data_IF_256524949780
#
_entry.id   IF_256524949780
#
_cell.length_a   1.000
_cell.length_b   1.000
_cell.length_c   1.000
_cell.angle_alpha   90.00
_cell.angle_beta   90.00
_cell.angle_gamma   90.00
#
_symmetry.space_group_name_H-M   'P 1'
#
loop_
_entity.id
_entity.type
_entity.pdbx_description
1 polymer ?
#
# COMPACT_ATOMS: atom_id res chain seq x y z
N UNK A 1 2.64 6.34 7.59
CA UNK A 1 3.38 6.80 5.78
C UNK A 1 3.59 4.84 5.36
N UNK A 2 2.94 4.64 4.42
CA UNK A 2 2.60 3.60 3.67
C UNK A 2 4.39 3.38 2.82
N UNK A 3 4.79 2.35 3.28
CA UNK A 3 6.03 1.68 2.21
C UNK A 3 6.16 0.33 1.83
N UNK A 4 6.33 0.73 -0.01
CA UNK A 4 6.30 -0.38 -0.20
C UNK A 4 7.39 -1.40 -1.01
N UNK A 5 6.85 -2.17 -1.55
CA UNK A 5 8.07 -2.88 -2.50
C UNK A 5 7.88 -2.73 -4.13
N UNK A 6 9.14 -1.60 -4.77
CA UNK A 6 8.71 -1.36 -6.22
C UNK A 6 9.26 -2.22 -6.89
N UNK A 7 8.25 -3.68 -7.53
CA UNK A 7 9.32 -4.24 -8.48
C UNK A 7 10.09 -3.90 -9.59
N UNK A 8 9.81 -2.53 -10.14
CA UNK A 8 10.52 -1.93 -11.20
C UNK A 8 11.83 -1.33 -10.81
N UNK A 9 12.04 -0.30 -9.29
CA UNK A 9 13.05 -0.02 -8.93
C UNK A 9 13.60 -1.00 -8.73
N UNK A 10 13.42 -2.51 -8.00
CA UNK A 10 13.74 -3.54 -6.96
C UNK A 10 14.41 -2.83 -5.76
N UNK A 11 13.19 -1.81 -5.06
CA UNK A 11 13.81 -1.26 -3.82
C UNK A 11 12.67 -1.35 -2.78
N UNK A 12 13.17 -1.95 -1.83
CA UNK A 12 11.81 -1.99 -0.53
C UNK A 12 12.23 -0.68 0.30
N UNK A 13 10.95 -0.21 0.62
CA UNK A 13 10.68 1.11 1.50
C UNK A 13 10.59 2.14 0.72
N UNK A 14 10.00 2.28 -0.67
CA UNK A 14 9.25 2.90 -1.55
C UNK A 14 8.39 3.65 -1.14
N UNK A 15 8.14 5.10 -0.70
CA UNK A 15 7.28 5.88 0.11
C UNK A 15 5.83 5.73 -1.09
N UNK A 16 4.82 5.58 -0.57
CA UNK A 16 3.39 5.45 -1.98
C UNK A 16 2.58 6.37 -1.62
N UNK A 17 2.70 7.09 -3.09
CA UNK A 17 1.90 8.85 -2.84
C UNK A 17 0.02 8.09 -3.22
N UNK A 18 -0.78 8.57 -2.77
CA UNK A 18 -1.99 8.07 -2.74
C UNK A 18 -2.93 6.91 -2.00
N UNK A 19 -1.77 6.26 -1.10
CA UNK A 19 -2.33 4.91 -1.09
C UNK A 19 -3.33 4.57 -1.12
N UNK A 20 -4.01 3.20 -1.33
CA UNK A 20 -5.32 2.82 -1.03
C UNK A 20 -5.66 1.64 -0.32
N UNK A 21 -6.17 1.32 0.62
CA UNK A 21 -5.86 -0.10 1.24
C UNK A 21 -6.71 -0.86 0.57
N UNK A 22 -6.96 -2.00 0.05
CA UNK A 22 -7.82 -3.00 -0.37
C UNK A 22 -7.75 -4.51 0.40
N UNK A 23 -8.95 -4.73 0.53
CA UNK A 23 -9.32 -6.29 1.42
C UNK A 23 -8.78 -7.18 -0.13
N UNK A 24 -8.29 -7.95 -0.04
CA UNK A 24 -8.47 -9.59 -0.62
C UNK A 24 -9.33 -10.89 -0.43
N UNK A 25 -9.76 -11.24 -1.13
CA UNK A 25 -11.14 -12.69 -1.22
C UNK A 25 -10.58 -13.34 -0.20
N UNK A 26 -9.15 -13.81 0.54
CA UNK A 26 -8.38 -14.42 1.39
C UNK A 26 -8.62 -13.64 2.49
N UNK A 27 -8.78 -12.36 3.10
CA UNK A 27 -8.93 -11.56 4.28
C UNK A 27 -7.71 -11.10 4.56
N UNK A 28 -6.62 -11.16 3.51
CA UNK A 28 -5.46 -10.15 2.95
C UNK A 28 -5.36 -8.83 2.71
N UNK A 29 -4.78 -7.74 3.52
CA UNK A 29 -4.53 -6.32 3.22
C UNK A 29 -3.78 -6.28 2.53
N UNK A 30 -3.98 -5.54 1.47
CA UNK A 30 -3.11 -4.63 0.42
C UNK A 30 -3.31 -3.17 0.21
N UNK A 31 -2.16 -2.37 0.71
CA UNK A 31 -2.30 -1.01 0.15
C UNK A 31 -1.55 -1.06 -1.45
N UNK A 32 -1.91 -0.01 -2.32
CA UNK A 32 -1.84 0.00 -3.75
C UNK A 32 -1.68 1.51 -3.83
N UNK A 33 -0.49 2.18 -4.20
CA UNK A 33 -0.41 3.61 -4.00
C UNK A 33 0.93 3.66 -5.41
N UNK A 34 0.93 4.92 -5.71
CA UNK A 34 1.45 5.40 -6.73
C UNK A 34 3.40 5.72 -5.99
N UNK A 35 4.35 5.17 -6.59
CA UNK A 35 5.53 5.42 -6.69
C UNK A 35 5.92 6.93 -7.65
N UNK A 36 5.99 7.83 -6.81
CA UNK A 36 6.14 9.20 -7.76
C UNK A 36 7.41 9.05 -8.35
N UNK A 37 8.42 8.74 -8.08
CA UNK A 37 9.92 8.60 -8.90
C UNK A 37 9.91 7.60 -10.06
N UNK A 38 9.19 6.40 -10.08
CA UNK A 38 9.20 5.60 -11.16
C UNK A 38 7.40 5.41 -11.69
N UNK A 39 6.94 6.67 -11.27
CA UNK A 39 5.37 6.33 -12.38
C UNK A 39 4.26 5.08 -11.65
N UNK A 40 5.08 4.05 -11.12
CA UNK A 40 4.98 2.56 -11.21
C UNK A 40 3.73 2.51 -9.90
N UNK A 41 2.46 1.28 -10.30
CA UNK A 41 1.24 1.35 -9.13
C UNK A 41 2.28 0.28 -8.07
N UNK A 42 2.81 0.56 -6.86
CA UNK A 42 3.55 -0.46 -6.10
C UNK A 42 2.09 -0.99 -5.12
N UNK A 43 2.23 -2.12 -4.88
CA UNK A 43 1.46 -2.84 -3.66
C UNK A 43 2.50 -3.54 -2.68
N UNK A 44 2.09 -3.00 -1.44
CA UNK A 44 2.20 -3.49 -0.35
C UNK A 44 1.47 -3.98 0.29
N UNK A 45 1.80 -5.26 0.65
CA UNK A 45 0.55 -6.53 1.24
C UNK A 45 1.14 -6.60 2.74
N UNK A 46 0.15 -6.16 3.89
CA UNK A 46 0.45 -5.89 4.95
C UNK A 46 -0.93 -6.24 6.00
N UNK A 47 -0.51 -6.82 7.35
CA UNK A 47 -1.24 -7.26 7.97
C UNK A 47 -2.46 -6.44 8.54
N UNK A 48 -3.47 -7.03 8.90
CA UNK A 48 -4.91 -6.37 9.19
C UNK A 48 -4.29 -5.28 10.10
N UNK A 49 -3.71 -5.75 11.09
CA UNK A 49 -3.26 -4.51 12.08
C UNK A 49 -2.47 -3.40 11.70
N UNK A 50 -1.80 -3.43 10.72
CA UNK A 50 -1.36 -2.24 9.73
C UNK A 50 -2.19 -1.53 8.80
N UNK A 51 -3.07 -2.16 8.64
CA UNK A 51 -4.91 -2.07 7.11
C UNK A 51 -5.51 -1.01 8.10
N UNK A 52 -5.56 -1.87 9.25
CA UNK A 52 -6.39 -0.86 10.28
C UNK A 52 -6.13 0.17 10.74
N UNK A 53 -4.73 0.87 11.18
CA UNK A 53 -3.87 1.51 11.46
C UNK A 53 -4.01 2.69 10.63
N UNK A 54 -3.52 2.26 9.19
CA UNK A 54 -3.51 3.08 8.21
C UNK A 54 -4.99 3.74 7.99
N UNK A 55 -6.26 2.79 8.02
CA UNK A 55 -7.18 3.38 7.66
C UNK A 55 -7.56 4.36 8.62
N UNK A 56 -7.59 4.47 9.89
CA UNK A 56 -7.20 4.88 11.04
C UNK A 56 -6.52 6.25 11.22
N UNK A 57 -5.68 6.25 10.05
CA UNK A 57 -4.70 7.61 10.01
C UNK A 57 -5.61 8.12 8.74
N UNK A 58 -6.11 8.05 8.27
CA UNK A 58 -7.08 8.67 6.59
C UNK A 58 -6.69 8.14 5.59
N UNK A 59 -5.92 6.89 5.64
CA UNK A 59 -5.84 6.27 4.28
C UNK A 59 -7.11 5.31 3.80
N UNK A 60 -7.26 5.84 2.49
CA UNK A 60 -8.36 6.07 1.64
C UNK A 60 -8.88 3.72 1.70
N UNK A 61 -9.77 3.22 2.41
CA UNK A 61 -10.40 1.93 2.21
C UNK A 61 -10.71 2.09 0.55
N UNK A 62 -10.64 1.09 -0.06
CA UNK A 62 -11.00 0.76 -1.78
C UNK A 62 -11.64 -0.80 -1.75
N UNK A 63 -12.39 -1.18 -0.02
CA UNK A 63 -13.28 -2.64 -0.32
C UNK A 63 -14.65 -2.45 -0.52
#
# INVERSE_FOLDING_TARGET
>A
MITGYCVKCKEKGVELSAPEIHQTQKGGFMAKGKHEACGTTVCAMMSKDNAEKAVADGVKKAY
#
